data_IF_468421951960
#
_entry.id   IF_468421951960
#
_cell.length_a   1.000
_cell.length_b   1.000
_cell.length_c   1.000
_cell.angle_alpha   90.00
_cell.angle_beta   90.00
_cell.angle_gamma   90.00
#
_symmetry.space_group_name_H-M   'P 1'
#
loop_
_entity.id
_entity.type
_entity.pdbx_description
1 polymer ?
#
# COMPACT_ATOMS: atom_id res chain seq x y z
N UNK A 1 -39.59 52.51 -3.15
CA UNK A 1 -39.59 51.09 -2.52
C UNK A 1 -40.29 50.51 -3.79
N UNK A 2 -39.63 48.74 -4.19
CA UNK A 2 -39.64 48.28 -5.38
C UNK A 2 -38.70 48.99 -6.47
N UNK A 3 -38.23 48.26 -6.89
CA UNK A 3 -37.82 47.27 -8.34
C UNK A 3 -36.50 47.10 -8.17
N UNK A 4 -36.81 45.47 -8.91
CA UNK A 4 -35.20 44.38 -9.61
C UNK A 4 -34.06 45.09 -10.07
N UNK A 5 -32.92 44.76 -9.84
CA UNK A 5 -31.88 44.29 -10.47
C UNK A 5 -30.86 43.92 -9.53
N UNK A 6 -30.18 42.53 -9.78
CA UNK A 6 -29.17 42.07 -9.63
C UNK A 6 -29.18 40.49 -8.67
N UNK A 7 -29.05 39.54 -9.73
CA UNK A 7 -29.00 38.12 -9.40
C UNK A 7 -27.51 38.32 -8.53
N UNK A 8 -26.88 38.29 -7.23
CA UNK A 8 -25.69 37.02 -7.56
C UNK A 8 -25.21 35.81 -8.14
N UNK A 9 -24.32 35.65 -8.85
CA UNK A 9 -23.99 34.57 -9.36
C UNK A 9 -24.17 33.47 -8.75
N UNK A 10 -24.75 32.04 -9.63
CA UNK A 10 -25.31 31.23 -9.00
C UNK A 10 -23.86 30.53 -9.06
N UNK A 11 -23.66 30.22 -8.11
CA UNK A 11 -22.35 29.51 -7.59
C UNK A 11 -22.40 28.26 -7.51
N UNK A 12 -22.42 27.21 -8.33
CA UNK A 12 -22.93 25.97 -8.65
C UNK A 12 -22.75 24.85 -7.57
N UNK A 13 -24.41 24.58 -7.03
CA UNK A 13 -24.52 23.60 -6.05
C UNK A 13 -24.72 22.38 -7.26
N UNK A 14 -23.32 21.78 -7.05
CA UNK A 14 -22.94 20.58 -7.59
C UNK A 14 -23.76 19.91 -6.38
N UNK A 15 -24.77 19.70 -6.52
CA UNK A 15 -25.20 18.30 -5.90
C UNK A 15 -24.62 17.19 -6.13
N UNK A 16 -23.57 16.64 -5.88
CA UNK A 16 -23.19 14.66 -6.12
C UNK A 16 -24.26 14.36 -5.11
N UNK A 17 -25.04 13.84 -6.04
CA UNK A 17 -25.92 12.61 -5.80
C UNK A 17 -25.72 11.98 -4.86
N UNK A 18 -25.70 11.58 -3.45
CA UNK A 18 -25.00 10.72 -2.79
C UNK A 18 -24.38 9.15 -3.13
N UNK A 19 -23.13 9.01 -3.48
CA UNK A 19 -22.44 7.45 -3.73
C UNK A 19 -21.60 7.93 -2.77
N UNK A 20 -22.37 7.48 -1.26
CA UNK A 20 -21.72 7.29 0.15
C UNK A 20 -20.59 6.05 -0.21
N UNK A 21 -19.50 6.14 -1.05
CA UNK A 21 -18.25 5.52 -1.27
C UNK A 21 -17.84 5.68 0.42
N UNK A 22 -17.72 4.49 0.79
CA UNK A 22 -16.77 3.77 1.74
C UNK A 22 -15.55 4.28 1.68
N UNK A 23 -14.90 5.47 2.18
CA UNK A 23 -13.69 6.47 2.02
C UNK A 23 -12.89 5.62 3.06
N UNK A 24 -13.04 3.84 3.01
CA UNK A 24 -12.39 2.81 3.92
C UNK A 24 -10.85 3.45 4.09
N UNK A 25 -9.95 4.00 4.66
CA UNK A 25 -8.40 4.18 4.93
C UNK A 25 -7.88 3.02 5.02
N UNK A 26 -7.23 2.42 3.96
CA UNK A 26 -6.43 1.78 3.61
C UNK A 26 -4.81 2.43 3.87
N UNK A 27 -4.13 1.35 4.84
CA UNK A 27 -3.23 1.85 5.55
C UNK A 27 -1.83 0.99 4.95
N UNK A 28 -1.64 1.42 3.75
CA UNK A 28 -0.47 1.13 2.54
C UNK A 28 0.83 0.97 3.96
N UNK A 29 1.32 -0.22 4.34
CA UNK A 29 3.04 -0.16 4.79
C UNK A 29 3.86 -0.75 3.50
N UNK A 30 5.16 -0.35 3.51
CA UNK A 30 6.22 -0.75 3.22
C UNK A 30 6.65 -1.77 4.19
N UNK A 31 7.00 -2.59 3.59
CA UNK A 31 8.16 -3.62 4.53
C UNK A 31 9.41 -3.70 4.50
N UNK A 32 9.75 -3.10 3.19
CA UNK A 32 11.48 -2.72 2.57
C UNK A 32 12.24 -3.88 1.83
N UNK A 33 13.51 -4.00 1.98
CA UNK A 33 14.20 -5.33 1.34
C UNK A 33 14.94 -5.95 2.05
N UNK A 34 15.34 -6.57 2.11
CA UNK A 34 16.89 -7.34 2.77
C UNK A 34 18.99 -7.27 2.20
N UNK A 35 18.16 -5.53 1.92
CA UNK A 35 19.55 -4.73 1.13
C UNK A 35 19.46 -4.82 -0.37
N UNK A 36 18.73 -5.82 -1.39
CA UNK A 36 18.44 -5.58 -2.39
C UNK A 36 17.45 -4.38 -2.99
N UNK A 37 17.59 -4.05 -4.27
CA UNK A 37 16.57 -3.13 -4.75
C UNK A 37 14.83 -3.55 -5.31
N UNK A 38 14.44 -5.08 -4.94
CA UNK A 38 12.96 -4.88 -4.75
C UNK A 38 12.40 -6.00 -3.63
N UNK A 39 11.47 -6.41 -3.41
CA UNK A 39 10.95 -7.41 -3.11
C UNK A 39 9.43 -7.62 -3.77
N UNK A 40 8.43 -9.00 -3.11
CA UNK A 40 7.70 -9.16 -3.28
C UNK A 40 6.83 -10.27 -2.26
N UNK A 41 5.32 -9.77 -1.96
CA UNK A 41 5.00 -10.06 -0.89
C UNK A 41 3.98 -11.24 -1.80
N UNK A 42 3.80 -12.30 -1.02
CA UNK A 42 2.81 -13.47 -1.65
C UNK A 42 1.77 -14.20 -0.84
N UNK A 43 2.14 -13.89 0.54
CA UNK A 43 1.00 -13.91 1.54
C UNK A 43 0.71 -13.19 2.78
N UNK A 44 -0.40 -12.74 3.27
CA UNK A 44 -0.41 -11.65 4.91
C UNK A 44 -1.66 -13.00 5.27
N UNK A 45 -1.27 -13.01 6.71
CA UNK A 45 -2.44 -13.86 7.56
C UNK A 45 -2.85 -12.99 8.55
N UNK A 46 -3.99 -13.25 9.41
CA UNK A 46 -4.59 -12.31 10.05
C UNK A 46 -4.23 -11.42 11.52
N UNK A 47 -2.56 -11.97 11.66
CA UNK A 47 -1.90 -11.10 12.56
C UNK A 47 -0.99 -10.48 11.89
N UNK A 48 -1.10 -10.29 10.34
CA UNK A 48 -0.38 -9.01 9.53
C UNK A 48 0.95 -9.48 9.48
N UNK A 49 1.33 -11.15 9.71
CA UNK A 49 2.60 -11.15 9.29
C UNK A 49 2.37 -11.41 7.70
N UNK A 50 3.47 -11.43 7.11
CA UNK A 50 4.08 -11.70 5.30
C UNK A 50 5.03 -12.49 5.11
N UNK A 51 4.97 -12.97 4.09
CA UNK A 51 5.60 -13.82 3.82
C UNK A 51 6.24 -13.72 2.06
N UNK A 52 7.18 -13.71 1.42
CA UNK A 52 7.66 -13.05 -0.10
C UNK A 52 8.83 -13.21 0.07
N UNK A 53 9.04 -13.02 -1.28
CA UNK A 53 11.12 -12.81 -1.92
C UNK A 53 11.55 -11.52 -1.72
N UNK A 54 12.38 -11.36 -1.00
CA UNK A 54 13.30 -10.28 -1.19
C UNK A 54 14.82 -10.26 -1.65
N UNK A 55 15.04 -9.54 -2.56
CA UNK A 55 16.91 -9.29 -3.33
C UNK A 55 17.63 -9.10 -2.14
N UNK A 56 18.55 -9.75 -1.94
CA UNK A 56 19.94 -9.55 -0.83
C UNK A 56 20.89 -8.39 -1.58
N UNK A 57 21.34 -7.59 -0.63
CA UNK A 57 22.32 -6.79 -0.87
C UNK A 57 23.58 -6.96 -2.45
N UNK A 58 23.36 -6.37 -3.28
CA UNK A 58 23.81 -6.22 -4.75
C UNK A 58 22.82 -7.44 -5.93
N UNK A 59 21.63 -7.43 -5.42
CA UNK A 59 20.83 -8.56 -6.19
C UNK A 59 21.12 -9.35 -6.62
N UNK A 60 22.24 -10.23 -5.77
CA UNK A 60 22.87 -11.64 -6.20
C UNK A 60 21.59 -12.65 -6.09
N UNK A 61 21.03 -13.02 -5.05
CA UNK A 61 20.09 -13.72 -5.53
C UNK A 61 18.38 -13.41 -4.08
N UNK A 62 17.99 -14.25 -4.65
CA UNK A 62 16.04 -14.08 -3.78
C UNK A 62 16.10 -14.75 -2.90
N UNK A 63 15.76 -14.64 -1.65
CA UNK A 63 15.86 -14.83 -0.71
C UNK A 63 14.47 -14.83 0.19
N UNK A 64 13.92 -15.80 0.41
CA UNK A 64 12.34 -16.17 1.03
C UNK A 64 12.72 -15.43 2.71
N UNK A 65 11.79 -14.08 2.81
CA UNK A 65 11.42 -13.71 4.29
C UNK A 65 10.19 -14.02 5.00
N UNK A 66 10.43 -13.45 6.06
CA UNK A 66 8.98 -12.96 6.57
C UNK A 66 9.08 -11.86 7.45
N UNK A 67 7.74 -11.19 7.24
CA UNK A 67 7.81 -10.02 8.17
C UNK A 67 6.65 -9.90 9.12
N UNK A 68 7.57 -9.74 10.04
CA UNK A 68 6.78 -9.65 11.36
C UNK A 68 6.99 -9.04 12.34
N UNK A 69 5.88 -7.49 13.04
CA UNK A 69 6.58 -6.84 13.64
C UNK A 69 6.79 -5.93 13.50
N UNK A 70 7.13 -5.24 12.20
CA UNK A 70 7.92 -3.84 11.55
C UNK A 70 8.76 -4.18 11.11
N UNK A 71 9.19 -5.83 11.15
CA UNK A 71 10.60 -5.94 10.88
C UNK A 71 11.15 -7.26 9.91
N UNK A 72 11.43 -7.55 8.82
CA UNK A 72 12.01 -8.66 7.89
C UNK A 72 13.26 -9.41 8.47
N UNK A 73 12.84 -10.54 8.68
CA UNK A 73 13.47 -11.94 8.62
C UNK A 73 13.90 -12.74 7.33
N UNK A 74 14.88 -12.84 7.58
CA UNK A 74 15.77 -13.54 6.06
C UNK A 74 15.61 -15.17 6.49
N UNK A 75 14.73 -15.77 6.06
CA UNK A 75 15.01 -16.98 5.94
C UNK A 75 15.79 -18.04 4.73
N UNK A 76 16.64 -17.40 4.25
CA UNK A 76 17.09 -17.68 3.18
C UNK A 76 16.55 -18.70 1.74
N UNK A 77 17.28 -19.22 1.21
CA UNK A 77 17.23 -20.42 0.31
C UNK A 77 17.02 -21.60 0.52
N UNK A 78 16.27 -22.66 0.40
CA UNK A 78 15.88 -23.99 0.40
C UNK A 78 16.98 -24.69 -0.22
N UNK A 79 18.38 -24.60 -0.33
CA UNK A 79 19.97 -24.78 -0.78
C UNK A 79 19.82 -24.27 -2.15
N UNK A 80 19.16 -23.04 -2.79
CA UNK A 80 18.89 -22.79 -4.31
C UNK A 80 19.64 -21.35 -4.03
N UNK A 81 19.67 -21.23 -5.67
CA UNK A 81 20.34 -19.44 -5.70
C UNK A 81 18.81 -18.47 -5.89
N UNK A 82 17.53 -19.23 -5.64
CA UNK A 82 16.55 -18.51 -5.62
C UNK A 82 15.57 -19.20 -4.70
N UNK A 83 14.89 -18.84 -4.06
CA UNK A 83 13.21 -18.97 -2.82
C UNK A 83 12.11 -19.12 -3.87
#
# INVERSE_FOLDING_TARGET
MECCTGRPAQLGRFAVDGHSAHAGLYRLTDLGTLGGSSSSAFGINDTGQVVGSSAIAGDAVQHAFLYSNGSMADLGTLGGANS
#
